data_IF_434261117996
#
_entry.id   IF_434261117996
#
_cell.length_a   1.000
_cell.length_b   1.000
_cell.length_c   1.000
_cell.angle_alpha   90.00
_cell.angle_beta   90.00
_cell.angle_gamma   90.00
#
_symmetry.space_group_name_H-M   'P 1'
#
loop_
_entity.id
_entity.type
_entity.pdbx_description
1 polymer ?
#
# COMPACT_ATOMS: atom_id res chain seq x y z
N UNK A 1 11.64 -2.65 -30.97
CA UNK A 1 10.65 -2.94 -31.84
C UNK A 1 9.32 -3.62 -31.67
N UNK A 2 9.24 -4.30 -30.26
CA UNK A 2 8.30 -5.07 -29.86
C UNK A 2 7.71 -3.97 -29.10
N UNK A 3 7.95 -3.44 -28.02
CA UNK A 3 7.49 -2.40 -27.13
C UNK A 3 6.31 -1.48 -27.65
N UNK A 4 6.75 -0.78 -29.36
CA UNK A 4 6.42 0.19 -30.21
C UNK A 4 5.35 -0.53 -30.55
N UNK A 5 5.00 -1.24 -30.73
CA UNK A 5 4.07 -2.36 -31.32
C UNK A 5 3.39 -2.12 -30.35
N UNK A 6 3.61 -2.50 -28.51
CA UNK A 6 2.58 -2.46 -27.93
C UNK A 6 2.45 -1.21 -27.36
N UNK A 7 2.75 -0.13 -28.06
CA UNK A 7 2.24 1.25 -27.28
C UNK A 7 1.35 1.60 -28.74
N UNK A 8 1.70 0.91 -30.08
CA UNK A 8 0.77 1.33 -30.53
C UNK A 8 -0.75 0.55 -30.63
N UNK A 9 -0.81 -0.60 -29.79
CA UNK A 9 -1.63 -1.50 -29.82
C UNK A 9 -2.62 -1.03 -28.80
N UNK A 10 -1.92 -0.14 -27.33
CA UNK A 10 -2.84 0.47 -26.52
C UNK A 10 -3.36 1.31 -26.90
N UNK A 11 -2.79 2.59 -27.38
CA UNK A 11 -3.46 3.61 -28.40
C UNK A 11 -4.77 2.98 -29.57
N UNK A 12 -4.37 2.17 -30.36
CA UNK A 12 -5.40 1.74 -30.99
C UNK A 12 -6.62 1.39 -30.13
N UNK A 13 -6.01 0.06 -29.36
CA UNK A 13 -7.78 -0.50 -28.43
C UNK A 13 -8.14 0.73 -27.69
N UNK A 14 -7.77 1.66 -26.88
CA UNK A 14 -7.97 2.43 -26.33
C UNK A 14 -8.95 3.62 -26.64
N UNK A 15 -8.38 4.31 -28.12
CA UNK A 15 -9.43 5.00 -28.71
C UNK A 15 -10.62 4.45 -29.27
N UNK A 16 -10.20 3.60 -29.39
CA UNK A 16 -11.62 2.72 -30.46
C UNK A 16 -12.69 1.91 -29.19
N UNK A 17 -12.42 1.92 -28.50
CA UNK A 17 -12.97 1.05 -27.16
C UNK A 17 -13.66 2.17 -26.43
N UNK A 18 -13.08 3.60 -25.98
CA UNK A 18 -13.78 5.01 -26.15
C UNK A 18 -14.93 5.37 -26.83
N UNK A 19 -14.51 4.82 -28.01
CA UNK A 19 -15.54 5.42 -29.40
C UNK A 19 -16.41 4.33 -29.42
N UNK A 20 -16.61 3.29 -28.78
CA UNK A 20 -17.51 2.05 -28.79
C UNK A 20 -18.41 2.33 -27.02
N UNK A 21 -18.17 2.85 -26.52
CA UNK A 21 -18.74 3.10 -24.94
C UNK A 21 -20.13 3.64 -25.20
N UNK A 22 -20.50 4.18 -26.15
CA UNK A 22 -22.04 4.88 -26.18
C UNK A 22 -22.76 3.74 -26.68
N UNK A 23 -21.96 2.60 -27.30
CA UNK A 23 -22.96 1.42 -28.16
C UNK A 23 -23.42 0.03 -26.78
N UNK A 24 -22.57 0.59 -25.59
CA UNK A 24 -22.58 -0.42 -24.32
C UNK A 24 -23.83 -0.54 -24.06
N UNK A 25 -24.39 -1.34 -23.17
CA UNK A 25 -25.19 -1.56 -21.75
C UNK A 25 -24.55 -0.59 -20.67
N UNK A 26 -25.41 0.26 -20.00
CA UNK A 26 -24.68 1.49 -19.23
C UNK A 26 -23.68 0.93 -18.49
N UNK A 27 -24.03 -1.02 -17.45
CA UNK A 27 -23.01 -1.65 -16.70
C UNK A 27 -21.80 -1.46 -17.43
N UNK A 28 -21.89 -2.51 -18.59
CA UNK A 28 -20.59 -2.37 -19.15
C UNK A 28 -19.52 -1.24 -19.85
N UNK A 29 -20.07 -0.22 -20.54
CA UNK A 29 -19.70 1.19 -20.91
C UNK A 29 -19.18 1.77 -19.45
N UNK A 30 -19.61 1.61 -18.07
CA UNK A 30 -18.95 2.25 -16.92
C UNK A 30 -17.64 1.15 -16.48
N UNK A 31 -17.94 -0.13 -16.38
CA UNK A 31 -17.15 -1.09 -16.29
C UNK A 31 -15.94 -1.10 -17.40
N UNK A 32 -16.00 -0.65 -18.25
CA UNK A 32 -14.99 -1.04 -19.96
C UNK A 32 -13.98 0.88 -19.30
N UNK A 33 -14.80 1.77 -19.30
CA UNK A 33 -14.17 3.23 -19.19
C UNK A 33 -13.36 2.99 -17.45
N UNK A 34 -14.07 2.87 -16.64
CA UNK A 34 -12.76 2.50 -15.51
C UNK A 34 -11.79 1.52 -15.58
N UNK A 35 -12.10 0.47 -16.59
CA UNK A 35 -10.75 -0.05 -16.64
C UNK A 35 -10.02 0.58 -17.89
N UNK A 36 -10.48 1.64 -18.60
CA UNK A 36 -9.34 2.13 -19.49
C UNK A 36 -8.77 3.48 -18.71
N UNK A 37 -9.43 3.83 -17.80
CA UNK A 37 -8.71 4.79 -16.97
C UNK A 37 -7.58 4.49 -15.82
N UNK A 38 -7.95 3.26 -15.69
CA UNK A 38 -6.90 2.11 -14.55
C UNK A 38 -6.68 0.95 -15.10
N UNK A 39 -5.27 0.47 -15.86
CA UNK A 39 -5.22 -0.69 -16.70
C UNK A 39 -4.73 -1.72 -14.80
N UNK A 40 -5.31 -2.96 -15.66
CA UNK A 40 -4.66 -3.98 -14.43
C UNK A 40 -3.60 -4.01 -14.43
N UNK A 41 -2.20 -4.02 -14.89
CA UNK A 41 -1.09 -4.66 -14.33
C UNK A 41 -0.62 -2.93 -13.96
N UNK A 42 -1.45 -1.71 -13.67
CA UNK A 42 -0.98 -0.84 -13.03
C UNK A 42 -1.61 -0.33 -11.90
N UNK A 43 -2.85 -0.92 -11.61
CA UNK A 43 -3.78 -1.12 -10.47
C UNK A 43 -3.71 -2.16 -9.60
N UNK A 44 -4.34 -1.44 -8.52
CA UNK A 44 -4.08 -1.92 -6.91
C UNK A 44 -4.95 -3.76 -7.55
N UNK A 45 -4.86 -4.55 -6.84
CA UNK A 45 -5.11 -5.88 -7.44
C UNK A 45 -7.07 -5.57 -6.32
N UNK A 46 -7.05 -4.99 -4.81
CA UNK A 46 -7.89 -5.06 -4.21
C UNK A 46 -8.99 -4.08 -4.69
N UNK A 47 -8.67 -2.69 -5.88
CA UNK A 47 -9.06 -1.87 -6.14
C UNK A 47 -9.93 -2.44 -7.44
N UNK A 48 -9.59 -3.26 -8.35
CA UNK A 48 -9.67 -3.92 -8.98
C UNK A 48 -10.80 -5.47 -8.99
N UNK A 49 -10.63 -5.82 -7.99
CA UNK A 49 -11.41 -7.09 -7.65
C UNK A 49 -12.52 -6.64 -7.17
N UNK A 50 -12.38 -5.26 -6.30
CA UNK A 50 -13.86 -4.60 -6.12
C UNK A 50 -14.73 -4.17 -7.18
N UNK A 51 -14.06 -3.54 -7.91
CA UNK A 51 -14.58 -2.73 -9.35
C UNK A 51 -15.39 -4.09 -10.31
N UNK A 52 -14.30 -5.11 -10.34
CA UNK A 52 -14.95 -6.13 -10.84
C UNK A 52 -16.28 -7.15 -10.29
N UNK A 53 -16.12 -7.14 -8.92
CA UNK A 53 -16.96 -7.96 -8.11
C UNK A 53 -18.71 -7.08 -8.43
N UNK A 54 -18.29 -5.59 -8.52
CA UNK A 54 -19.49 -4.69 -8.43
C UNK A 54 -20.28 -4.98 -10.00
N UNK A 55 -19.48 -5.10 -11.13
CA UNK A 55 -19.93 -5.13 -12.36
C UNK A 55 -20.59 -6.61 -12.45
N UNK A 56 -19.79 -7.81 -11.30
CA UNK A 56 -20.65 -9.08 -12.15
C UNK A 56 -22.08 -9.14 -11.15
N UNK A 57 -21.77 -8.47 -10.02
CA UNK A 57 -23.61 -8.40 -9.47
C UNK A 57 -24.44 -7.46 -10.20
N UNK A 58 -24.16 -6.52 -11.42
CA UNK A 58 -24.74 -5.92 -12.26
C UNK A 58 -24.76 -6.92 -13.28
N UNK A 59 -25.08 -7.84 -13.50
CA UNK A 59 -24.62 -9.39 -14.61
C UNK A 59 -26.33 -9.26 -14.92
N UNK A 60 -27.00 -9.73 -16.48
CA UNK A 60 -28.13 -10.80 -16.39
C UNK A 60 -28.30 -12.03 -16.03
N UNK A 61 -27.04 -12.63 -16.49
CA UNK A 61 -26.86 -14.28 -16.02
C UNK A 61 -25.67 -14.08 -14.88
N UNK A 62 -25.50 -14.73 -14.08
CA UNK A 62 -25.22 -15.05 -12.94
C UNK A 62 -24.49 -16.15 -12.78
N UNK A 63 -23.47 -16.21 -12.52
CA UNK A 63 -22.54 -17.80 -12.08
C UNK A 63 -22.60 -17.48 -10.60
N UNK A 64 -23.46 -17.67 -9.27
CA UNK A 64 -23.56 -17.26 -8.09
C UNK A 64 -22.42 -17.73 -7.17
N UNK A 65 -22.42 -19.03 -7.88
CA UNK A 65 -21.39 -19.76 -6.55
C UNK A 65 -20.03 -18.87 -6.50
N UNK A 66 -19.71 -18.36 -8.06
CA UNK A 66 -18.27 -18.02 -8.07
C UNK A 66 -18.60 -16.73 -7.28
N UNK A 67 -19.54 -16.32 -7.47
CA UNK A 67 -19.68 -14.82 -6.90
C UNK A 67 -20.00 -14.71 -5.13
N UNK A 68 -20.45 -15.53 -5.32
CA UNK A 68 -20.41 -15.72 -3.29
C UNK A 68 -19.11 -16.09 -2.72
N UNK A 69 -18.02 -17.03 -3.25
CA UNK A 69 -17.11 -17.17 -3.00
C UNK A 69 -16.39 -15.95 -3.08
N UNK A 70 -16.26 -14.93 -4.38
CA UNK A 70 -15.42 -13.81 -4.56
C UNK A 70 -15.77 -12.37 -3.44
N UNK A 71 -17.04 -12.80 -3.16
CA UNK A 71 -17.56 -11.69 -2.00
C UNK A 71 -17.42 -12.27 -0.71
N UNK A 72 -17.39 -13.59 -0.12
CA UNK A 72 -16.88 -14.17 1.12
C UNK A 72 -15.63 -13.97 1.03
N UNK A 73 -14.46 -13.75 0.45
CA UNK A 73 -13.14 -13.72 0.41
C UNK A 73 -12.74 -12.29 0.27
N UNK A 74 -13.68 -11.65 -0.46
CA UNK A 74 -13.29 -9.69 -0.30
C UNK A 74 -13.67 -9.15 1.13
N UNK A 75 -14.56 -9.92 1.64
CA UNK A 75 -15.53 -9.22 3.17
C UNK A 75 -14.07 -10.10 4.10
N UNK A 76 -14.00 -11.28 4.13
CA UNK A 76 -12.39 -11.58 4.96
C UNK A 76 -11.70 -10.75 4.79
N UNK A 77 -11.18 -10.60 4.07
CA UNK A 77 -9.74 -9.96 3.57
C UNK A 77 -10.00 -8.49 3.99
N UNK A 78 -11.18 -7.80 4.03
CA UNK A 78 -11.09 -6.52 4.16
C UNK A 78 -11.37 -6.44 6.24
N UNK A 79 -11.91 -7.41 6.57
CA UNK A 79 -12.02 -7.76 7.86
C UNK A 79 -10.86 -8.15 8.89
N UNK A 80 -9.94 -8.85 8.08
CA UNK A 80 -8.54 -8.72 8.52
C UNK A 80 -7.75 -7.59 8.15
N UNK A 81 -7.92 -6.87 7.09
CA UNK A 81 -7.19 -5.70 7.11
C UNK A 81 -7.42 -4.80 8.28
N UNK A 82 -8.96 -4.50 8.18
CA UNK A 82 -9.09 -3.83 9.14
C UNK A 82 -8.42 -4.36 10.61
N UNK A 83 -8.42 -5.17 11.07
CA UNK A 83 -7.63 -5.64 12.52
C UNK A 83 -6.34 -5.35 12.84
N UNK A 84 -5.73 -5.52 11.60
CA UNK A 84 -4.28 -5.33 11.03
C UNK A 84 -3.97 -3.71 11.41
N UNK A 85 -4.90 -2.49 10.35
CA UNK A 85 -4.87 -0.94 10.82
C UNK A 85 -5.06 -0.93 12.50
N UNK A 86 -6.27 -1.40 12.85
CA UNK A 86 -6.70 -1.56 14.20
C UNK A 86 -5.12 -1.42 15.67
N UNK A 87 -4.40 -2.59 15.59
CA UNK A 87 -3.27 -2.96 15.52
C UNK A 87 -1.98 -1.96 15.51
N UNK A 88 -1.69 -2.02 14.04
CA UNK A 88 -0.84 -0.92 13.67
C UNK A 88 -1.34 0.29 14.67
N UNK A 89 -2.40 1.37 14.57
CA UNK A 89 -2.74 2.42 15.19
C UNK A 89 -2.63 2.06 16.25
N UNK A 90 -2.96 1.28 17.32
CA UNK A 90 -2.85 1.05 18.82
C UNK A 90 -1.04 1.46 18.78
N UNK A 91 -0.43 0.14 18.22
CA UNK A 91 1.23 0.59 18.65
C UNK A 91 1.72 1.99 18.25
N UNK A 92 1.31 2.40 16.73
CA UNK A 92 1.54 3.83 16.58
C UNK A 92 1.13 5.02 17.65
N UNK A 93 -0.23 4.81 18.00
CA UNK A 93 -0.72 5.95 19.39
C UNK A 93 0.82 5.36 20.76
N UNK A 94 0.99 3.87 21.14
CA UNK A 94 1.87 4.00 22.30
C UNK A 94 3.06 3.84 22.13
N UNK A 95 3.66 4.15 20.68
CA UNK A 95 4.96 4.65 20.93
C UNK A 95 5.36 6.35 20.68
N UNK A 96 4.26 6.90 20.28
CA UNK A 96 3.92 8.34 21.07
C UNK A 96 4.87 9.50 20.19
N UNK A 97 5.49 8.89 19.17
CA UNK A 97 6.64 9.75 18.01
C UNK A 97 5.72 11.08 17.24
N UNK A 98 4.82 10.83 17.37
CA UNK A 98 3.38 12.24 16.21
C UNK A 98 3.65 13.23 17.39
N UNK A 99 3.56 13.32 18.67
CA UNK A 99 3.68 14.47 19.82
C UNK A 99 5.02 14.65 20.04
N UNK A 100 6.28 13.42 20.33
CA UNK A 100 7.64 14.22 20.25
C UNK A 100 7.99 15.22 19.01
N UNK A 101 7.87 14.73 17.76
CA UNK A 101 8.20 15.26 16.08
C UNK A 101 6.92 15.81 15.66
N UNK A 102 6.23 17.13 16.44
CA UNK A 102 5.38 17.78 15.34
C UNK A 102 5.41 18.36 13.54
N UNK A 103 6.75 18.50 13.88
CA UNK A 103 7.01 18.39 12.25
C UNK A 103 6.29 17.35 11.49
N UNK A 104 7.04 15.78 11.98
CA UNK A 104 6.91 14.85 10.88
C UNK A 104 5.34 14.30 10.45
N UNK A 105 5.02 13.96 9.31
CA UNK A 105 3.96 13.39 8.91
C UNK A 105 2.99 11.89 9.52
N UNK A 106 2.38 12.12 10.20
CA UNK A 106 1.21 11.15 11.32
C UNK A 106 0.31 10.82 10.54
N UNK A 107 0.78 9.37 9.37
CA UNK A 107 -0.11 9.12 7.92
C UNK A 107 0.05 7.55 8.26
N UNK A 108 0.08 6.90 9.02
CA UNK A 108 0.31 5.76 9.61
C UNK A 108 -0.45 4.43 8.99
N UNK A 109 -2.04 5.26 8.85
CA UNK A 109 -2.78 4.35 7.58
C UNK A 109 -2.37 4.59 6.20
N UNK A 110 -1.73 5.61 5.86
CA UNK A 110 -1.97 6.00 4.69
C UNK A 110 -0.83 4.45 4.25
N UNK A 111 0.67 4.98 5.41
CA UNK A 111 1.35 4.00 4.89
C UNK A 111 0.87 2.28 5.18
N UNK A 112 0.47 1.45 5.93
CA UNK A 112 0.16 0.63 5.86
C UNK A 112 -0.75 -0.23 4.50
N UNK A 113 -1.10 1.76 3.45
CA UNK A 113 -1.38 0.66 1.99
C UNK A 113 -0.29 0.09 1.66
N UNK A 114 0.77 0.39 1.73
CA UNK A 114 2.02 -0.04 0.56
C UNK A 114 1.95 -1.55 1.42
N UNK A 115 2.29 -1.91 2.86
CA UNK A 115 2.46 -3.01 3.28
C UNK A 115 1.26 -4.48 2.79
N UNK A 116 0.44 -3.63 2.59
CA UNK A 116 -1.21 -4.53 2.08
C UNK A 116 -1.17 -4.85 0.72
N UNK A 117 -0.15 -3.75 -0.02
CA UNK A 117 -0.09 -3.96 -1.72
C UNK A 117 1.03 -4.70 -1.84
N UNK A 118 2.28 -4.80 -1.26
CA UNK A 118 3.26 -5.76 -1.65
C UNK A 118 2.75 -6.96 -0.90
N UNK A 119 1.99 -7.64 0.26
CA UNK A 119 2.33 -8.41 0.67
C UNK A 119 0.65 -9.21 0.63
N UNK A 120 0.51 -10.09 -0.49
CA UNK A 120 -0.78 -10.42 -0.76
C UNK A 120 -0.93 -11.75 -0.04
N UNK A 121 -2.21 -11.94 0.42
CA UNK A 121 -2.84 -13.11 1.15
C UNK A 121 -2.86 -13.18 2.40
N UNK A 122 -3.94 -14.11 3.00
CA UNK A 122 -4.61 -13.77 4.81
C UNK A 122 -2.79 -14.68 5.32
N UNK A 123 -1.64 -15.73 5.05
CA UNK A 123 -0.94 -16.35 5.18
C UNK A 123 -0.36 -15.10 5.77
N UNK A 124 0.09 -13.53 5.17
CA UNK A 124 0.67 -12.05 5.98
C UNK A 124 0.74 -11.79 6.19
N UNK A 125 -0.34 -11.73 7.22
CA UNK A 125 -1.46 -10.89 7.87
C UNK A 125 0.07 -10.15 9.33
N UNK A 126 0.79 -11.04 10.03
CA UNK A 126 1.74 -10.70 10.36
C UNK A 126 2.81 -9.90 9.82
N UNK A 127 3.30 -10.41 8.93
CA UNK A 127 4.08 -9.81 7.72
C UNK A 127 3.42 -8.11 7.65
N UNK A 128 2.42 -8.07 7.20
CA UNK A 128 2.21 -6.51 6.88
C UNK A 128 1.59 -5.86 8.30
N UNK A 129 1.51 -6.68 9.39
CA UNK A 129 2.03 -5.21 10.48
C UNK A 129 3.03 -5.27 10.11
N UNK A 130 3.88 -5.95 10.90
CA UNK A 130 5.63 -5.60 11.45
C UNK A 130 6.36 -4.75 9.92
N UNK A 131 5.99 -4.97 8.58
CA UNK A 131 5.84 -4.22 7.46
C UNK A 131 5.84 -3.00 7.49
N UNK A 132 4.62 -2.61 8.14
CA UNK A 132 4.04 -1.52 8.05
C UNK A 132 4.57 -0.20 9.39
N UNK A 133 5.36 -0.98 10.49
CA UNK A 133 5.84 -0.47 11.93
C UNK A 133 7.11 -0.44 11.34
N UNK A 134 7.89 -0.80 10.30
CA UNK A 134 9.59 -0.56 9.44
C UNK A 134 9.15 0.83 8.41
N UNK A 135 7.60 0.56 7.49
CA UNK A 135 7.86 1.50 6.70
C UNK A 135 7.61 2.95 7.34
N UNK A 136 6.67 2.96 8.61
CA UNK A 136 6.59 3.91 9.33
C UNK A 136 7.68 5.16 10.05
N UNK A 137 8.77 4.23 10.38
CA UNK A 137 9.94 4.89 10.63
C UNK A 137 10.93 5.37 9.55
N UNK A 138 10.71 4.58 8.42
CA UNK A 138 11.28 4.77 7.26
C UNK A 138 11.09 6.23 7.12
N UNK A 139 9.45 6.42 6.89
CA UNK A 139 8.77 8.30 6.96
C UNK A 139 9.25 8.71 7.91
N UNK A 140 9.22 8.39 9.18
CA UNK A 140 10.10 9.50 10.14
C UNK A 140 11.31 10.01 10.07
N UNK A 141 12.37 9.12 9.50
CA UNK A 141 13.48 9.45 9.72
C UNK A 141 13.84 10.19 7.84
N UNK A 142 13.03 10.28 6.91
CA UNK A 142 12.63 10.66 5.96
C UNK A 142 12.39 11.84 6.36
N UNK A 143 11.55 12.59 7.09
CA UNK A 143 11.24 13.64 7.94
C UNK A 143 11.68 14.58 8.99
N UNK A 144 12.21 13.75 9.17
CA UNK A 144 13.42 14.62 10.36
C UNK A 144 14.43 14.97 9.73
N UNK A 145 15.06 14.41 8.36
CA UNK A 145 16.19 14.94 7.27
C UNK A 145 15.54 15.57 6.56
N UNK A 146 14.87 16.05 6.25
CA UNK A 146 13.94 17.08 5.33
C UNK A 146 13.90 18.02 6.31
N UNK A 147 13.32 18.17 7.27
CA UNK A 147 12.09 19.11 7.56
C UNK A 147 12.55 20.21 8.86
N UNK A 148 13.49 18.62 9.27
CA UNK A 148 14.01 19.13 11.15
C UNK A 148 15.71 19.33 11.05
N UNK A 149 16.17 18.26 10.65
CA UNK A 149 18.06 17.89 11.05
C UNK A 149 18.64 18.79 10.27
N UNK A 150 19.46 19.68 11.16
CA UNK A 150 20.59 20.48 11.04
C UNK A 150 21.81 19.28 10.30
N UNK A 151 22.66 20.09 9.80
CA UNK A 151 23.78 19.60 9.06
C UNK A 151 24.97 18.42 10.37
N UNK A 152 24.73 19.60 11.48
CA UNK A 152 25.67 18.53 12.45
C UNK A 152 24.43 16.91 13.02
N UNK A 153 23.89 17.49 13.01
CA UNK A 153 22.77 16.05 13.73
C UNK A 153 22.72 15.26 12.60
N UNK A 154 22.32 15.34 11.50
CA UNK A 154 22.49 14.64 9.92
C UNK A 154 24.03 13.80 9.95
N UNK A 155 25.01 14.39 10.11
CA UNK A 155 26.39 13.71 10.17
C UNK A 155 26.85 12.89 11.44
N UNK A 156 25.71 13.18 13.13
CA UNK A 156 25.63 12.12 14.11
C UNK A 156 24.83 10.94 13.72
N UNK A 157 23.87 11.39 13.20
CA UNK A 157 22.81 10.35 12.99
C UNK A 157 23.39 8.88 11.67
N UNK A 158 24.38 9.90 10.72
CA UNK A 158 25.20 8.96 9.58
C UNK A 158 25.93 8.27 10.05
N UNK A 159 26.72 8.71 11.01
CA UNK A 159 27.95 7.69 11.44
C UNK A 159 27.38 6.69 12.42
N UNK A 160 26.04 7.17 13.21
CA UNK A 160 25.28 6.06 14.51
C UNK A 160 25.14 4.69 12.90
N UNK A 161 24.23 5.41 12.03
CA UNK A 161 24.26 4.49 10.97
C UNK A 161 24.94 3.45 10.51
N UNK A 162 26.11 4.01 10.07
CA UNK A 162 27.24 3.11 9.58
C UNK A 162 27.53 2.45 10.77
N UNK A 163 27.72 2.68 12.12
CA UNK A 163 28.10 1.85 12.73
C UNK A 163 27.20 0.33 13.20
N UNK A 164 26.11 1.18 13.24
CA UNK A 164 24.99 -0.23 13.24
C UNK A 164 25.03 -1.13 12.41
N UNK A 165 25.06 -0.66 10.80
CA UNK A 165 25.11 -1.15 9.86
C UNK A 165 26.25 -2.70 9.93
N UNK A 166 27.75 -1.72 10.44
CA UNK A 166 28.88 -2.41 10.78
C UNK A 166 28.74 -3.76 11.67
N UNK A 167 27.96 -3.46 12.54
CA UNK A 167 27.52 -4.37 14.01
C UNK A 167 27.13 -5.52 13.46
N UNK A 168 26.38 -5.40 12.08
CA UNK A 168 25.59 -6.64 11.55
C UNK A 168 24.30 -6.91 12.40
N UNK A 169 23.30 -6.56 11.33
CA UNK A 169 21.77 -6.96 11.02
C UNK A 169 21.68 -8.24 11.38
N UNK A 170 22.16 -9.07 12.57
CA UNK A 170 22.09 -10.30 12.75
C UNK A 170 20.76 -10.50 13.55
N UNK A 171 19.60 -9.79 14.12
CA UNK A 171 18.82 -9.90 14.89
C UNK A 171 17.27 -9.34 14.21
N UNK A 172 16.65 -9.68 13.52
CA UNK A 172 15.56 -8.95 12.70
C UNK A 172 14.58 -8.81 13.57
N UNK A 173 14.07 -8.52 14.80
CA UNK A 173 13.18 -8.33 15.50
C UNK A 173 13.55 -7.15 16.96
N UNK A 174 14.75 -7.30 17.08
CA UNK A 174 14.55 -6.41 18.54
C UNK A 174 15.66 -5.15 17.79
N UNK A 175 15.36 -4.80 17.17
CA UNK A 175 16.07 -3.71 16.20
C UNK A 175 15.30 -2.13 16.35
N UNK A 176 13.58 -2.22 16.02
CA UNK A 176 12.68 -1.77 16.22
C UNK A 176 13.01 -0.96 17.72
N UNK A 177 13.60 -1.46 18.44
CA UNK A 177 13.55 -1.20 20.09
C UNK A 177 14.68 -0.18 20.16
N UNK A 178 15.40 -0.93 19.50
CA UNK A 178 17.09 0.08 19.63
C UNK A 178 17.06 1.14 18.57
N UNK A 179 16.25 1.39 17.49
CA UNK A 179 16.52 2.33 16.70
C UNK A 179 15.30 3.50 17.34
N UNK A 180 14.62 3.38 18.09
CA UNK A 180 13.58 3.97 18.96
C UNK A 180 14.49 4.51 20.12
N UNK A 181 15.54 3.98 20.56
CA UNK A 181 16.48 4.25 21.76
C UNK A 181 17.34 5.35 21.05
N UNK A 182 17.62 5.51 19.79
CA UNK A 182 18.74 5.97 18.97
C UNK A 182 17.38 7.46 18.89
N UNK A 183 16.45 7.29 18.14
CA UNK A 183 15.39 8.54 17.61
C UNK A 183 15.10 8.69 19.03
N UNK A 184 15.22 8.62 20.21
CA UNK A 184 15.28 9.09 21.56
C UNK A 184 15.79 10.29 22.32
N UNK A 185 17.12 9.62 21.91
CA UNK A 185 18.33 10.08 22.51
C UNK A 185 18.74 11.62 21.26
N UNK A 186 18.65 11.70 20.46
CA UNK A 186 17.85 12.97 19.44
C UNK A 186 16.82 14.26 19.80
#
# INVERSE_FOLDING_TARGET
MEEASLYKAKEFSSKNMKFALKYFEPNLARYVMKSLDHPYHVSLRQYKARHHLSYLQNLPTRHTAIEKLALAEFQMKKLQHQSEMQEVKRWWVDLGLSQEIPAARDQVLKWYMWSMTILEGFSFSRYRVEATKVISMVYIVDDIFDLVATQEELSRFNEAIKIGIRIGLTQTLGLCEKYLDILIVL
#
